data_IF_460044144770
#
_entry.id   IF_460044144770
#
_cell.length_a   1.000
_cell.length_b   1.000
_cell.length_c   1.000
_cell.angle_alpha   90.00
_cell.angle_beta   90.00
_cell.angle_gamma   90.00
#
_symmetry.space_group_name_H-M   'P 1'
#
loop_
_entity.id
_entity.type
_entity.pdbx_description
1 polymer ?
#
# COMPACT_ATOMS: atom_id res chain seq x y z
N UNK A 1 37.99 5.93 -13.46
CA UNK A 1 36.92 5.72 -12.29
C UNK A 1 35.37 7.32 -12.51
N UNK A 2 35.28 7.80 -13.27
CA UNK A 2 34.24 8.50 -13.38
C UNK A 2 33.13 8.22 -13.65
N UNK A 3 33.04 6.69 -14.28
CA UNK A 3 31.68 5.86 -14.86
C UNK A 3 30.89 5.15 -13.22
N UNK A 4 32.08 4.85 -12.61
CA UNK A 4 31.68 4.32 -11.65
C UNK A 4 30.68 5.36 -10.27
N UNK A 5 31.88 6.30 -10.55
CA UNK A 5 31.23 7.46 -9.16
C UNK A 5 29.84 7.93 -9.61
N UNK A 6 29.62 8.24 -10.87
CA UNK A 6 28.72 8.60 -11.37
C UNK A 6 27.41 7.51 -10.76
N UNK A 7 27.68 6.28 -11.66
CA UNK A 7 26.72 5.36 -11.59
C UNK A 7 25.98 5.47 -10.00
N UNK A 8 27.18 5.32 -9.05
CA UNK A 8 26.89 5.59 -7.46
C UNK A 8 26.15 6.32 -7.11
N UNK A 9 26.69 7.86 -7.41
CA UNK A 9 25.88 9.12 -7.44
C UNK A 9 24.11 8.88 -7.61
N UNK A 10 24.14 8.86 -8.91
CA UNK A 10 22.57 7.92 -10.00
C UNK A 10 22.27 7.24 -8.85
N UNK A 11 22.68 5.90 -7.90
CA UNK A 11 22.08 5.13 -7.76
C UNK A 11 21.57 5.24 -6.10
N UNK A 12 22.45 6.40 -5.32
CA UNK A 12 22.09 7.02 -4.13
C UNK A 12 20.81 8.05 -4.40
N UNK A 13 20.94 8.68 -5.86
CA UNK A 13 19.72 9.55 -5.66
C UNK A 13 18.25 8.70 -5.55
N UNK A 14 18.10 7.77 -6.51
CA UNK A 14 17.54 7.03 -6.94
C UNK A 14 16.86 6.00 -5.83
N UNK A 15 17.68 6.04 -5.06
CA UNK A 15 17.36 5.40 -3.43
C UNK A 15 16.42 6.10 -2.29
N UNK A 16 17.51 7.49 -2.48
CA UNK A 16 16.53 8.55 -1.70
C UNK A 16 14.89 8.68 -2.44
N UNK A 17 14.82 9.20 -3.67
CA UNK A 17 13.47 9.04 -4.24
C UNK A 17 12.77 8.14 -3.77
N UNK A 18 13.20 6.62 -3.70
CA UNK A 18 12.17 5.38 -3.52
C UNK A 18 12.00 5.32 -2.33
N UNK A 19 13.03 5.67 -1.19
CA UNK A 19 12.30 5.96 -0.03
C UNK A 19 11.13 6.74 0.02
N UNK A 20 11.32 7.94 -0.60
CA UNK A 20 10.13 8.86 -0.54
C UNK A 20 9.16 8.56 -1.36
N UNK A 21 8.94 7.70 -1.99
CA UNK A 21 8.09 6.69 -2.99
C UNK A 21 7.37 5.97 -1.94
N UNK A 22 7.67 5.22 -1.08
CA UNK A 22 7.38 4.26 -0.07
C UNK A 22 6.54 4.73 0.78
N UNK A 23 6.84 5.66 1.48
CA UNK A 23 6.50 6.92 2.19
C UNK A 23 5.60 7.07 1.84
N UNK A 24 4.68 7.99 0.82
CA UNK A 24 3.90 8.34 -0.19
C UNK A 24 3.07 6.86 -0.67
N UNK A 25 3.60 6.32 -1.01
CA UNK A 25 2.49 4.55 -0.86
C UNK A 25 1.85 4.41 0.50
N UNK A 26 2.57 3.96 1.03
CA UNK A 26 2.33 3.56 2.69
C UNK A 26 0.69 4.75 2.99
N UNK A 27 0.79 6.02 3.20
CA UNK A 27 0.04 6.93 3.17
C UNK A 27 -0.96 6.99 2.34
N UNK A 28 -0.73 7.01 1.09
CA UNK A 28 -1.96 6.45 0.07
C UNK A 28 -3.15 5.22 0.38
N UNK A 29 -2.33 4.02 0.57
CA UNK A 29 -3.06 2.68 1.27
C UNK A 29 -3.04 2.89 2.56
N UNK A 30 -3.30 3.60 3.48
CA UNK A 30 -3.86 3.94 4.57
C UNK A 30 -4.96 4.60 4.79
N UNK A 31 -4.55 6.01 3.64
CA UNK A 31 -5.82 6.76 3.40
C UNK A 31 -7.35 6.17 2.54
N UNK A 32 -6.87 4.97 1.45
CA UNK A 32 -7.62 4.40 0.59
C UNK A 32 -8.52 3.37 1.82
N UNK A 33 -8.03 2.90 3.11
CA UNK A 33 -8.14 1.27 3.60
C UNK A 33 -8.50 0.13 2.76
N UNK A 34 -7.22 0.07 1.62
CA UNK A 34 -7.80 -0.84 0.92
C UNK A 34 -7.26 -2.13 1.19
N UNK A 35 -6.54 -2.42 2.45
CA UNK A 35 -6.28 -3.56 3.54
C UNK A 35 -7.59 -3.84 4.19
N UNK A 36 -8.50 -2.84 4.45
CA UNK A 36 -9.97 -3.57 4.93
C UNK A 36 -11.02 -3.90 4.10
N UNK A 37 -11.05 -3.28 3.00
CA UNK A 37 -11.91 -3.57 2.09
C UNK A 37 -11.43 -5.19 1.49
N UNK A 38 -10.32 -5.23 1.40
CA UNK A 38 -9.42 -6.48 0.52
C UNK A 38 -9.71 -8.14 1.78
N UNK A 39 -9.59 -7.59 3.22
CA UNK A 39 -9.88 -8.73 3.74
C UNK A 39 -11.53 -8.79 3.62
N UNK A 40 -12.36 -7.59 3.86
CA UNK A 40 -14.04 -8.04 3.68
C UNK A 40 -14.49 -9.05 2.66
N UNK A 41 -14.08 -8.53 1.85
CA UNK A 41 -13.95 -9.71 -0.28
C UNK A 41 -13.26 -10.63 -0.14
N UNK A 42 -12.34 -11.09 0.77
CA UNK A 42 -11.30 -12.41 1.03
C UNK A 42 -12.66 -13.07 1.76
N UNK A 43 -13.10 -12.75 2.98
CA UNK A 43 -13.98 -13.22 3.78
C UNK A 43 -15.27 -13.54 2.95
N UNK A 44 -15.70 -12.44 2.61
CA UNK A 44 -17.53 -13.00 1.73
C UNK A 44 -17.06 -14.14 0.52
N UNK A 45 -15.85 -13.93 -0.15
CA UNK A 45 -15.65 -14.76 -0.69
C UNK A 45 -15.84 -16.31 -0.37
N UNK A 46 -14.75 -16.54 0.88
CA UNK A 46 -15.21 -17.64 1.60
C UNK A 46 -16.16 -17.91 2.11
N UNK A 47 -17.11 -17.02 2.42
CA UNK A 47 -18.46 -17.22 3.18
C UNK A 47 -19.20 -17.95 1.77
N UNK A 48 -19.47 -17.17 0.70
CA UNK A 48 -20.08 -17.53 -0.63
C UNK A 48 -19.74 -19.61 -1.24
N UNK A 49 -18.02 -19.84 -0.73
CA UNK A 49 -18.28 -20.78 -1.57
C UNK A 49 -17.85 -22.32 -0.93
N UNK A 50 -17.56 -21.41 0.65
CA UNK A 50 -17.48 -22.81 1.46
C UNK A 50 -18.89 -22.69 2.65
N UNK A 51 -18.91 -21.80 3.24
CA UNK A 51 -19.82 -21.77 4.36
C UNK A 51 -21.16 -22.06 4.22
N UNK A 52 -21.34 -21.34 2.77
CA UNK A 52 -22.53 -21.43 2.21
C UNK A 52 -23.48 -22.26 1.81
N UNK A 53 -22.72 -23.37 1.66
CA UNK A 53 -23.58 -25.21 1.68
C UNK A 53 -23.86 -25.59 3.27
N UNK A 54 -23.58 -24.96 4.22
CA UNK A 54 -24.31 -25.34 5.09
C UNK A 54 -25.07 -24.28 6.10
N UNK A 55 -25.63 -23.38 5.59
CA UNK A 55 -26.92 -23.09 5.59
C UNK A 55 -27.98 -23.06 5.12
N UNK A 56 -28.28 -23.76 4.30
CA UNK A 56 -29.79 -23.55 3.65
C UNK A 56 -30.38 -23.79 4.92
N UNK A 57 -29.91 -24.83 5.96
CA UNK A 57 -31.19 -25.07 6.85
C UNK A 57 -31.37 -23.93 7.60
N UNK A 58 -30.68 -23.29 8.47
CA UNK A 58 -30.95 -21.96 9.25
C UNK A 58 -31.81 -20.79 8.34
N UNK A 59 -31.23 -20.70 6.51
CA UNK A 59 -32.03 -20.08 5.32
C UNK A 59 -33.68 -20.46 5.56
N UNK A 60 -34.08 -21.61 5.80
CA UNK A 60 -35.06 -21.87 5.81
C UNK A 60 -36.00 -21.63 6.79
N UNK A 61 -34.87 -21.80 8.17
CA UNK A 61 -35.64 -22.04 9.82
C UNK A 61 -35.76 -20.02 9.71
N UNK A 62 -35.08 -19.40 9.22
CA UNK A 62 -35.09 -17.84 8.97
C UNK A 62 -36.23 -17.35 8.56
N UNK A 63 -36.79 -17.85 7.26
CA UNK A 63 -37.79 -17.64 6.39
C UNK A 63 -39.05 -18.24 7.05
N UNK A 64 -39.35 -18.85 8.03
CA UNK A 64 -40.48 -19.34 8.11
C UNK A 64 -40.63 -18.76 9.62
N UNK A 65 -40.00 -17.67 10.13
CA UNK A 65 -40.39 -16.88 10.92
C UNK A 65 -40.49 -15.67 10.35
N UNK A 66 -42.13 -15.50 10.30
CA UNK A 66 -42.34 -14.31 10.25
C UNK A 66 -42.24 -12.81 10.80
N UNK A 67 -41.52 -12.76 12.44
CA UNK A 67 -41.21 -11.64 12.67
C UNK A 67 -39.55 -11.45 11.90
N UNK A 68 -38.77 -12.29 11.85
CA UNK A 68 -37.65 -12.46 11.27
C UNK A 68 -37.66 -11.70 9.61
N UNK A 69 -38.45 -12.29 9.16
CA UNK A 69 -39.28 -11.74 7.57
C UNK A 69 -39.26 -10.05 7.49
N UNK A 70 -40.39 -10.20 8.55
CA UNK A 70 -40.86 -9.04 8.82
C UNK A 70 -40.15 -7.67 9.03
N UNK A 71 -39.12 -8.27 10.08
CA UNK A 71 -38.09 -6.99 9.95
C UNK A 71 -36.92 -7.48 8.66
N UNK A 72 -36.44 -8.16 7.77
CA UNK A 72 -35.48 -8.50 6.90
C UNK A 72 -36.25 -7.20 5.87
N UNK A 73 -37.71 -7.34 5.64
CA UNK A 73 -38.11 -6.09 4.71
C UNK A 73 -38.34 -4.99 4.79
N UNK A 74 -38.62 -4.44 5.98
CA UNK A 74 -38.40 -3.53 6.78
C UNK A 74 -37.06 -2.90 6.52
N UNK A 75 -36.04 -3.52 6.74
CA UNK A 75 -34.53 -3.33 6.51
C UNK A 75 -34.20 -3.05 4.63
N UNK A 76 -34.85 -3.60 4.50
CA UNK A 76 -34.18 -3.89 3.12
C UNK A 76 -35.27 -2.98 2.12
N UNK A 77 -36.20 -2.27 2.73
CA UNK A 77 -37.24 -1.53 2.34
C UNK A 77 -38.07 -2.22 0.92
N UNK A 78 -38.50 -3.36 1.34
CA UNK A 78 -39.33 -4.39 0.27
C UNK A 78 -40.50 -4.58 1.14
N UNK A 79 -41.20 -5.78 0.55
CA UNK A 79 -42.77 -6.51 0.98
C UNK A 79 -42.02 -7.65 1.38
N UNK A 80 -43.00 -7.91 2.52
CA UNK A 80 -43.13 -8.89 2.95
C UNK A 80 -43.05 -10.42 2.38
N UNK A 81 -44.03 -10.18 1.15
CA UNK A 81 -43.64 -11.48 -0.10
C UNK A 81 -42.58 -11.01 -0.96
N UNK A 82 -41.76 -10.19 -1.37
CA UNK A 82 -40.87 -10.15 -2.03
C UNK A 82 -39.39 -10.71 -1.23
N UNK A 83 -39.68 -11.29 0.12
CA UNK A 83 -38.12 -11.82 0.91
C UNK A 83 -37.93 -13.14 0.29
N UNK A 84 -36.43 -13.11 -0.19
CA UNK A 84 -36.36 -14.70 -0.74
C UNK A 84 -35.11 -15.21 -0.02
N UNK A 85 -34.56 -16.23 -0.09
CA UNK A 85 -33.43 -17.20 0.65
C UNK A 85 -32.23 -16.14 -0.19
N UNK A 86 -31.99 -15.57 -0.61
CA UNK A 86 -30.96 -14.80 -1.19
C UNK A 86 -30.70 -13.54 -0.52
N UNK A 87 -32.01 -12.87 -0.18
CA UNK A 87 -32.43 -11.89 1.20
C UNK A 87 -31.70 -12.37 2.44
N UNK A 88 -31.79 -13.73 2.83
CA UNK A 88 -31.47 -14.10 4.20
C UNK A 88 -30.17 -14.21 3.73
N UNK A 89 -29.28 -14.35 2.73
CA UNK A 89 -28.08 -15.34 2.74
C UNK A 89 -27.16 -14.12 2.50
N UNK A 90 -27.68 -13.01 1.58
CA UNK A 90 -26.86 -12.03 1.86
C UNK A 90 -26.79 -11.23 3.43
N UNK A 91 -27.62 -11.13 4.07
CA UNK A 91 -27.99 -10.79 5.42
C UNK A 91 -26.85 -11.43 6.33
N UNK A 92 -26.70 -12.69 6.46
CA UNK A 92 -25.93 -13.88 6.65
C UNK A 92 -24.49 -13.29 6.73
N UNK A 93 -24.46 -13.28 5.17
CA UNK A 93 -23.10 -13.08 4.55
C UNK A 93 -22.44 -11.64 5.31
N UNK A 94 -23.19 -10.72 5.43
CA UNK A 94 -23.07 -9.21 5.91
C UNK A 94 -22.95 -8.90 7.41
N UNK A 95 -23.36 -9.90 7.97
CA UNK A 95 -23.73 -9.95 9.52
C UNK A 95 -22.11 -10.62 9.82
N UNK A 96 -21.62 -12.14 8.91
CA UNK A 96 -20.17 -12.41 9.01
C UNK A 96 -19.70 -11.88 9.07
N UNK A 97 -19.17 -10.57 7.45
CA UNK A 97 -18.35 -10.42 7.86
C UNK A 97 -18.37 -9.60 8.55
N UNK A 98 -18.66 -8.64 8.79
CA UNK A 98 -18.93 -7.67 10.48
C UNK A 98 -18.41 -8.30 11.66
N UNK A 99 -19.27 -9.66 11.77
CA UNK A 99 -18.60 -10.23 13.04
C UNK A 99 -16.91 -10.41 12.58
N UNK A 100 -16.70 -10.53 11.89
CA UNK A 100 -15.19 -11.32 11.51
C UNK A 100 -14.30 -10.23 11.59
N UNK A 101 -15.14 -9.46 10.66
CA UNK A 101 -14.11 -7.83 11.29
C UNK A 101 -13.95 -6.82 12.05
N UNK A 102 -15.32 -7.31 12.52
CA UNK A 102 -15.42 -5.95 14.01
C UNK A 102 -14.18 -5.67 15.46
N UNK A 103 -13.79 -4.79 15.35
CA UNK A 103 -12.63 -4.42 16.10
C UNK A 103 -13.51 -4.74 17.32
N UNK A 104 -12.78 -5.80 18.64
CA UNK A 104 -13.04 -5.82 19.58
C UNK A 104 -13.10 -5.09 20.97
N UNK A 105 -12.40 -3.98 20.38
CA UNK A 105 -12.66 -2.74 21.38
C UNK A 105 -12.52 -1.58 20.23
N UNK A 106 -13.59 -1.21 19.93
CA UNK A 106 -13.18 0.12 18.72
C UNK A 106 -13.34 1.38 19.56
N UNK A 107 -12.06 2.32 19.68
CA UNK A 107 -11.34 3.19 20.34
C UNK A 107 -12.42 4.37 19.97
N UNK A 108 -12.69 5.03 20.49
CA UNK A 108 -13.67 6.40 20.48
C UNK A 108 -14.86 6.07 19.85
N UNK A 109 -15.54 5.00 20.14
CA UNK A 109 -17.22 4.63 19.77
C UNK A 109 -17.41 3.94 20.48
N UNK A 110 -18.94 4.86 21.38
CA UNK A 110 -19.58 3.48 22.08
C UNK A 110 -19.45 2.37 21.64
N UNK A 111 -19.54 1.54 22.38
CA UNK A 111 -19.83 0.07 22.53
C UNK A 111 -21.16 -0.51 21.60
N UNK A 112 -20.80 -0.65 20.09
CA UNK A 112 -22.31 -1.26 19.49
C UNK A 112 -22.86 -2.97 20.18
N UNK A 113 -24.09 -2.38 20.87
CA UNK A 113 -24.34 -3.69 21.85
C UNK A 113 -25.09 -4.48 20.38
N UNK A 114 -24.93 -4.27 18.96
CA UNK A 114 -25.29 -5.25 18.07
C UNK A 114 -24.14 -6.91 17.46
N UNK A 115 -22.90 -5.41 17.78
CA UNK A 115 -21.95 -6.67 17.50
C UNK A 115 -21.94 -7.80 18.31
N UNK A 116 -22.40 -7.42 19.91
CA UNK A 116 -22.29 -8.80 20.54
C UNK A 116 -23.68 -9.38 20.50
N UNK A 117 -25.30 -9.20 19.75
CA UNK A 117 -26.39 -9.70 19.74
C UNK A 117 -26.86 -9.63 18.75
N UNK A 118 -26.89 -9.25 17.31
CA UNK A 118 -27.28 -9.09 16.20
C UNK A 118 -26.58 -8.28 14.79
N UNK A 119 -27.16 -8.67 13.60
CA UNK A 119 -27.02 -7.52 12.69
C UNK A 119 -27.07 -6.45 12.73
N UNK A 120 -26.43 -5.39 12.29
CA UNK A 120 -26.19 -4.03 12.48
C UNK A 120 -27.64 -3.43 11.23
N UNK A 121 -28.23 -3.16 12.16
CA UNK A 121 -29.58 -2.20 11.64
C UNK A 121 -29.50 -0.88 10.90
N UNK A 122 -28.13 0.02 10.90
CA UNK A 122 -27.56 0.99 10.14
C UNK A 122 -26.25 0.74 9.36
N UNK A 123 -26.13 -0.18 8.05
CA UNK A 123 -25.36 0.02 6.99
C UNK A 123 -26.43 0.85 5.80
N UNK A 124 -26.94 2.38 5.71
CA UNK A 124 -27.19 3.17 5.17
C UNK A 124 -26.06 4.15 4.77
N UNK A 125 -25.99 4.40 3.39
CA UNK A 125 -24.80 5.31 2.64
C UNK A 125 -23.80 5.58 2.86
N UNK A 126 -22.58 5.71 1.78
CA UNK A 126 -21.63 5.95 2.26
C UNK A 126 -21.41 7.62 2.17
N UNK A 127 -21.90 8.29 3.18
CA UNK A 127 -21.57 10.02 3.37
C UNK A 127 -20.18 9.99 3.73
N UNK A 128 -19.49 10.81 2.28
CA UNK A 128 -18.47 11.51 2.44
C UNK A 128 -17.91 12.48 4.12
N UNK A 129 -18.30 12.14 5.01
CA UNK A 129 -18.26 12.46 6.35
C UNK A 129 -16.67 12.06 6.64
N UNK A 130 -15.68 12.91 6.86
CA UNK A 130 -14.65 12.49 7.42
C UNK A 130 -14.14 11.48 8.78
N UNK A 131 -15.25 11.74 9.28
CA UNK A 131 -15.07 10.55 10.64
C UNK A 131 -15.54 9.26 10.22
N UNK A 132 -16.32 9.10 8.83
CA UNK A 132 -16.46 7.74 9.05
C UNK A 132 -15.11 7.08 7.74
N UNK A 133 -14.35 7.95 7.55
CA UNK A 133 -13.20 7.54 6.85
C UNK A 133 -11.77 7.17 7.79
N UNK A 134 -11.82 6.79 8.97
CA UNK A 134 -11.47 6.22 9.65
C UNK A 134 -11.92 5.22 11.42
N UNK A 135 -13.46 4.93 10.92
CA UNK A 135 -13.76 3.83 11.96
C UNK A 135 -13.12 2.43 12.12
N UNK A 136 -12.50 2.74 13.13
CA UNK A 136 -11.68 1.52 13.56
C UNK A 136 -12.54 0.27 14.24
N UNK A 137 -13.94 -0.24 13.89
CA UNK A 137 -14.91 -0.54 13.96
C UNK A 137 -14.57 -2.40 13.59
N UNK A 138 -13.59 -1.94 12.42
CA UNK A 138 -12.90 -3.15 11.74
C UNK A 138 -11.22 -3.33 11.50
N UNK A 139 -11.17 -4.43 11.54
CA UNK A 139 -9.78 -5.39 11.85
C UNK A 139 -9.03 -5.18 10.06
N UNK A 140 -7.81 -5.35 9.86
CA UNK A 140 -7.45 -5.16 8.85
C UNK A 140 -6.79 -5.97 8.57
N UNK A 141 -6.48 -7.04 9.36
CA UNK A 141 -6.03 -8.51 9.19
C UNK A 141 -6.61 -9.62 10.12
N UNK A 142 -6.72 -10.86 10.01
CA UNK A 142 -7.35 -11.72 11.05
C UNK A 142 -6.07 -12.86 11.01
N UNK A 143 -6.00 -12.92 11.92
CA UNK A 143 -5.27 -14.28 11.89
C UNK A 143 -6.04 -15.77 12.16
N UNK A 144 -5.99 -16.92 11.71
CA UNK A 144 -6.17 -18.13 11.74
C UNK A 144 -7.03 -18.33 13.35
N UNK A 145 -6.02 -18.56 14.28
CA UNK A 145 -6.91 -18.51 15.25
C UNK A 145 -7.71 -17.47 15.86
N UNK A 146 -7.76 -16.34 15.58
CA UNK A 146 -9.30 -15.34 15.98
C UNK A 146 -9.99 -15.64 15.11
N UNK A 147 -9.78 -15.81 13.90
CA UNK A 147 -10.86 -16.50 12.82
C UNK A 147 -12.04 -17.35 13.41
N UNK A 148 -11.58 -18.30 14.01
CA UNK A 148 -11.60 -19.74 14.65
C UNK A 148 -12.33 -19.73 15.98
N UNK A 149 -11.94 -18.54 16.46
CA UNK A 149 -12.52 -18.18 17.61
C UNK A 149 -13.70 -17.31 17.09
N UNK A 150 -13.41 -16.22 16.25
CA UNK A 150 -14.80 -15.50 16.03
C UNK A 150 -15.59 -16.43 15.38
N UNK A 151 -15.42 -17.69 14.29
CA UNK A 151 -15.96 -18.26 14.18
C UNK A 151 -16.84 -19.37 14.68
N UNK A 152 -16.43 -19.76 15.98
CA UNK A 152 -17.22 -20.66 16.88
C UNK A 152 -18.33 -19.60 17.75
N UNK A 153 -18.00 -18.66 17.61
CA UNK A 153 -19.15 -17.63 18.90
C UNK A 153 -19.94 -17.03 17.78
N UNK A 154 -19.92 -16.87 16.27
CA UNK A 154 -20.83 -16.51 15.28
C UNK A 154 -22.01 -17.53 15.20
N UNK A 155 -23.45 -17.27 14.72
CA UNK A 155 -24.53 -17.69 14.42
C UNK A 155 -23.99 -19.07 13.27
N UNK A 156 -23.19 -18.16 12.00
CA UNK A 156 -22.81 -18.93 10.96
C UNK A 156 -22.23 -20.33 11.63
N UNK A 157 -21.36 -19.98 12.72
CA UNK A 157 -20.73 -21.29 13.21
C UNK A 157 -21.04 -22.40 14.12
N UNK A 158 -21.83 -21.87 14.41
CA UNK A 158 -23.01 -22.62 15.58
C UNK A 158 -24.15 -23.65 14.59
N UNK A 159 -24.21 -22.73 13.50
CA UNK A 159 -25.42 -23.90 12.25
C UNK A 159 -24.25 -25.04 12.11
N UNK A 160 -23.21 -24.37 11.23
CA UNK A 160 -22.30 -25.53 10.90
C UNK A 160 -21.80 -26.46 11.64
N UNK A 161 -21.68 -26.21 13.07
CA UNK A 161 -21.53 -27.08 14.04
C UNK A 161 -22.99 -28.28 14.07
N UNK A 162 -24.22 -27.89 14.50
CA UNK A 162 -25.07 -28.55 14.31
C UNK A 162 -25.55 -29.22 13.25
N UNK A 163 -26.02 -28.58 11.83
CA UNK A 163 -25.69 -29.29 10.66
C UNK A 163 -25.07 -30.76 11.01
N UNK A 164 -23.44 -30.66 10.91
CA UNK A 164 -22.54 -31.49 10.83
C UNK A 164 -22.63 -32.81 11.89
N UNK A 165 -23.20 -31.79 13.19
CA UNK A 165 -23.72 -33.14 14.42
C UNK A 165 -25.00 -33.78 13.32
N UNK A 166 -25.78 -33.16 13.23
CA UNK A 166 -27.15 -34.30 12.59
C UNK A 166 -26.92 -34.92 11.41
N UNK A 167 -26.01 -34.50 10.27
CA UNK A 167 -25.33 -35.36 9.09
C UNK A 167 -24.53 -35.86 9.71
N UNK A 168 -23.53 -36.22 10.53
CA UNK A 168 -22.60 -37.39 11.17
C UNK A 168 -23.83 -37.94 11.83
N UNK A 169 -24.44 -37.65 12.49
CA UNK A 169 -25.60 -38.91 13.22
C UNK A 169 -26.39 -39.43 12.63
N UNK A 170 -26.74 -39.54 11.16
CA UNK A 170 -27.39 -40.01 10.19
C UNK A 170 -27.13 -40.68 9.46
N UNK A 171 -25.47 -40.29 9.68
CA UNK A 171 -24.71 -41.52 8.87
C UNK A 171 -24.13 -42.30 9.47
N UNK A 172 -24.70 -42.35 11.23
CA UNK A 172 -24.24 -43.27 12.11
C UNK A 172 -22.84 -43.17 12.26
N UNK A 173 -21.97 -42.15 12.38
CA UNK A 173 -20.65 -41.80 12.86
C UNK A 173 -20.69 -41.51 14.09
N UNK A 174 -19.48 -40.87 14.72
CA UNK A 174 -19.26 -39.70 15.72
C UNK A 174 -19.22 -38.57 15.30
N UNK A 175 -20.09 -37.91 15.68
CA UNK A 175 -20.21 -36.25 15.61
C UNK A 175 -19.19 -35.40 15.89
N UNK A 176 -18.49 -35.76 16.90
CA UNK A 176 -16.99 -34.66 17.39
C UNK A 176 -16.36 -35.00 16.35
N UNK A 177 -15.55 -36.09 15.78
CA UNK A 177 -14.97 -36.52 14.70
C UNK A 177 -15.18 -36.05 13.21
N UNK A 178 -16.30 -35.57 13.04
CA UNK A 178 -17.22 -34.77 11.65
C UNK A 178 -17.05 -33.18 11.69
N UNK A 179 -17.49 -33.04 13.13
CA UNK A 179 -17.09 -31.14 13.01
C UNK A 179 -15.67 -30.99 13.08
N UNK A 180 -14.57 -32.04 13.51
CA UNK A 180 -13.37 -31.09 13.58
C UNK A 180 -13.11 -31.55 12.24
N UNK A 181 -12.93 -32.32 11.40
CA UNK A 181 -12.86 -32.71 10.42
C UNK A 181 -13.52 -31.33 9.17
N UNK A 182 -14.14 -30.91 9.49
CA UNK A 182 -14.93 -29.63 8.36
C UNK A 182 -14.61 -27.94 9.45
N UNK A 183 -14.23 -28.36 10.43
CA UNK A 183 -13.61 -27.59 10.95
C UNK A 183 -12.13 -26.79 10.76
N UNK A 184 -11.43 -28.41 10.30
CA UNK A 184 -9.99 -28.01 9.55
C UNK A 184 -10.21 -28.18 8.30
N UNK A 185 -11.37 -28.06 7.30
CA UNK A 185 -11.22 -28.11 6.12
C UNK A 185 -11.38 -26.34 5.99
N UNK A 186 -12.41 -26.23 6.97
CA UNK A 186 -12.98 -24.49 6.62
C UNK A 186 -11.37 -23.18 7.52
N UNK A 187 -10.59 -24.23 8.01
CA UNK A 187 -9.15 -23.58 8.16
C UNK A 187 -8.19 -23.48 7.08
N UNK A 188 -8.02 -24.56 6.94
CA UNK A 188 -7.34 -24.94 5.35
C UNK A 188 -7.60 -23.86 4.46
N UNK A 189 -8.82 -23.65 4.07
CA UNK A 189 -10.00 -23.00 3.41
C UNK A 189 -9.43 -21.55 3.16
N UNK A 190 -9.66 -21.19 4.85
CA UNK A 190 -9.20 -19.58 5.02
C UNK A 190 -8.16 -19.29 4.84
N UNK A 191 -6.97 -20.05 5.08
CA UNK A 191 -5.26 -20.16 5.33
C UNK A 191 -5.51 -19.64 3.35
N UNK A 192 -6.37 -20.58 2.27
CA UNK A 192 -5.88 -21.16 1.03
C UNK A 192 -6.10 -19.47 0.72
N UNK A 193 -7.39 -18.91 0.84
CA UNK A 193 -8.46 -17.53 0.36
C UNK A 193 -7.26 -16.50 0.93
N UNK A 194 -6.50 -16.57 2.35
CA UNK A 194 -5.79 -15.73 2.48
C UNK A 194 -4.25 -15.31 2.07
N UNK A 195 -3.85 -16.40 1.74
CA UNK A 195 -2.62 -16.53 1.01
C UNK A 195 -2.81 -16.06 -0.41
N UNK A 196 -3.85 -16.29 -0.98
CA UNK A 196 -4.34 -15.98 -2.61
C UNK A 196 -4.61 -14.45 -2.74
N UNK A 197 -5.31 -14.05 -1.62
CA UNK A 197 -5.88 -12.77 -1.91
C UNK A 197 -4.48 -11.83 -0.94
N UNK A 198 -3.11 -12.40 -0.45
CA UNK A 198 -2.44 -11.60 -0.19
C UNK A 198 -1.39 -11.75 -1.46
N UNK A 199 -1.00 -12.32 -2.23
CA UNK A 199 -0.72 -11.92 -3.61
C UNK A 199 -1.26 -11.51 -4.24
N UNK A 200 -2.79 -11.51 -4.72
CA UNK A 200 -3.48 -10.43 -5.30
C UNK A 200 -2.98 -8.70 -4.93
N UNK A 201 -3.35 -8.85 -3.34
CA UNK A 201 -2.82 -7.63 -2.50
C UNK A 201 -1.28 -6.96 -3.04
N UNK A 202 -0.24 -7.73 -2.54
CA UNK A 202 0.77 -7.10 -3.56
C UNK A 202 1.17 -6.78 -4.91
N UNK A 203 0.74 -7.91 -5.82
CA UNK A 203 0.54 -7.29 -6.73
C UNK A 203 -0.10 -6.21 -7.15
N UNK A 204 -1.69 -5.58 -6.73
CA UNK A 204 -1.51 -4.07 -6.70
C UNK A 204 -1.18 -2.99 -6.43
N UNK A 205 -0.43 -3.53 -4.79
CA UNK A 205 0.09 -2.90 -4.07
C UNK A 205 1.56 -1.74 -5.07
N UNK A 206 2.24 -3.15 -6.07
CA UNK A 206 3.49 -2.84 -6.57
C UNK A 206 2.86 -1.80 -7.76
N UNK A 207 1.71 -2.12 -8.52
CA UNK A 207 1.53 -1.35 -9.18
C UNK A 207 1.02 0.09 -9.33
N UNK A 208 0.38 0.31 -8.16
CA UNK A 208 0.24 1.43 -6.92
C UNK A 208 1.42 2.29 -6.98
N UNK A 209 2.59 1.34 -6.22
CA UNK A 209 4.09 2.60 -5.93
C UNK A 209 4.37 2.50 -7.08
N UNK A 210 4.27 1.96 -8.35
CA UNK A 210 4.78 2.43 -9.81
C UNK A 210 3.84 3.41 -10.47
N UNK A 211 2.79 3.84 -10.00
CA UNK A 211 2.10 4.92 -10.53
C UNK A 211 1.79 5.97 -10.17
N UNK A 212 2.08 5.72 -8.30
CA UNK A 212 2.79 6.52 -7.29
C UNK A 212 4.14 7.27 -7.95
N UNK A 213 5.21 6.66 -8.22
CA UNK A 213 6.40 6.74 -8.44
C UNK A 213 6.47 7.43 -9.99
N UNK A 214 5.77 7.47 -11.01
CA UNK A 214 5.69 7.91 -12.27
C UNK A 214 4.91 9.34 -11.62
N UNK A 215 4.02 9.74 -10.87
CA UNK A 215 3.59 10.72 -10.57
C UNK A 215 4.61 11.57 -9.57
N UNK A 216 5.43 10.87 -8.87
CA UNK A 216 6.35 11.74 -8.28
C UNK A 216 7.48 12.34 -8.78
N UNK A 217 8.05 11.51 -10.22
CA UNK A 217 9.23 11.84 -11.48
C UNK A 217 8.36 12.62 -11.66
N UNK A 218 7.05 13.42 -12.22
CA UNK A 218 6.74 14.21 -12.39
C UNK A 218 6.57 15.65 -11.65
N UNK A 219 6.01 15.35 -10.43
CA UNK A 219 6.06 16.53 -9.73
C UNK A 219 7.14 17.02 -9.60
N UNK A 220 8.79 16.27 -9.64
CA UNK A 220 9.77 16.70 -8.77
C UNK A 220 11.07 16.45 -10.24
N UNK A 221 9.86 16.28 -11.27
CA UNK A 221 11.10 16.66 -12.37
C UNK A 221 12.34 15.09 -12.39
N UNK A 222 12.04 14.10 -12.25
CA UNK A 222 13.70 13.22 -12.48
C UNK A 222 13.26 12.94 -13.68
N UNK A 223 14.27 13.36 -14.60
CA UNK A 223 14.70 13.23 -15.95
C UNK A 223 15.59 11.91 -15.67
N UNK A 224 15.92 10.77 -15.57
CA UNK A 224 16.97 9.78 -14.83
C UNK A 224 18.56 9.77 -16.19
N UNK A 225 18.44 10.29 -17.39
CA UNK A 225 18.96 10.23 -19.02
C UNK A 225 19.78 11.89 -18.49
N UNK A 226 19.13 12.97 -18.04
CA UNK A 226 19.90 13.92 -17.82
C UNK A 226 20.07 13.91 -16.29
N UNK A 227 19.90 13.53 -15.33
CA UNK A 227 20.64 13.22 -14.11
C UNK A 227 21.75 12.14 -14.07
N UNK A 228 21.74 11.08 -14.87
CA UNK A 228 23.14 10.42 -15.17
C UNK A 228 23.81 11.17 -16.23
N UNK A 229 23.25 12.00 -16.90
CA UNK A 229 24.78 12.58 -17.75
C UNK A 229 25.42 13.84 -17.11
N UNK A 230 24.63 14.30 -16.24
CA UNK A 230 25.29 15.47 -14.96
C UNK A 230 26.25 14.68 -14.00
N UNK A 231 25.96 13.53 -13.61
CA UNK A 231 27.04 13.26 -12.71
C UNK A 231 28.08 12.61 -13.40
N UNK A 232 27.64 12.27 -14.83
CA UNK A 232 29.27 12.18 -15.63
C UNK A 232 30.03 13.05 -16.06
N UNK A 233 29.38 14.76 -16.38
CA UNK A 233 29.97 15.34 -16.55
C UNK A 233 30.55 16.47 -15.45
N UNK A 234 29.83 16.55 -14.08
CA UNK A 234 29.94 16.92 -13.56
C UNK A 234 30.71 16.56 -12.21
N UNK A 235 31.59 16.72 -11.99
CA UNK A 235 32.69 15.96 -10.91
C UNK A 235 32.49 16.70 -9.68
N UNK A 236 31.91 17.51 -9.36
CA UNK A 236 31.76 17.86 -7.59
C UNK A 236 29.68 17.58 -7.36
N UNK A 237 29.48 17.83 -8.07
CA UNK A 237 27.74 17.25 -8.38
C UNK A 237 27.89 15.55 -7.58
N UNK A 238 28.83 14.88 -8.60
CA UNK A 238 28.51 13.47 -7.87
C UNK A 238 29.46 12.95 -6.70
N UNK A 239 30.30 14.50 -6.24
CA UNK A 239 30.77 14.45 -4.89
C UNK A 239 30.41 14.19 -3.91
N UNK A 240 29.50 15.22 -4.09
CA UNK A 240 28.53 15.50 -3.01
C UNK A 240 27.10 14.97 -2.33
N UNK A 241 27.10 14.06 -3.42
CA UNK A 241 26.06 13.25 -3.54
C UNK A 241 26.69 12.22 -2.87
N UNK A 242 27.56 11.52 -3.25
CA UNK A 242 28.34 10.39 -2.60
C UNK A 242 28.74 10.36 -1.26
N UNK A 243 29.12 11.86 -0.79
CA UNK A 243 28.86 12.05 0.89
C UNK A 243 27.40 12.39 1.53
N UNK A 244 26.20 11.87 0.75
CA UNK A 244 25.23 11.57 1.13
C UNK A 244 24.98 10.16 1.22
N UNK A 245 25.43 9.18 0.80
CA UNK A 245 25.45 8.18 0.74
C UNK A 245 25.45 6.95 2.16
N UNK A 246 25.99 7.47 3.13
CA UNK A 246 25.75 7.33 4.28
C UNK A 246 24.49 7.09 5.27
N UNK A 247 24.30 8.80 4.85
CA UNK A 247 22.95 9.03 5.41
C UNK A 247 21.82 8.53 4.81
N UNK A 248 21.63 8.51 3.48
CA UNK A 248 20.87 7.28 3.26
C UNK A 248 20.22 6.18 3.49
N UNK A 249 21.39 5.23 3.21
CA UNK A 249 21.66 3.96 3.18
C UNK A 249 21.08 3.59 4.71
N UNK A 250 21.79 4.45 5.49
CA UNK A 250 21.41 4.63 7.24
C UNK A 250 19.64 4.55 7.67
N UNK A 251 18.68 5.72 6.64
CA UNK A 251 18.03 5.80 6.80
C UNK A 251 17.14 4.87 6.35
N UNK A 252 17.40 4.10 5.28
CA UNK A 252 16.95 3.09 4.29
C UNK A 252 17.08 1.73 5.57
N UNK A 253 18.22 1.58 5.99
CA UNK A 253 18.23 0.32 7.11
C UNK A 253 17.48 0.59 8.32
N UNK A 254 17.34 1.88 9.05
CA UNK A 254 16.54 2.00 10.29
C UNK A 254 14.96 1.40 9.48
N UNK A 255 14.66 2.29 8.46
CA UNK A 255 13.38 2.14 8.28
C UNK A 255 12.93 0.35 7.71
N UNK A 256 13.63 -0.14 7.22
CA UNK A 256 13.83 -1.88 7.24
C UNK A 256 13.66 -2.36 8.28
N UNK A 257 14.53 -2.17 9.32
CA UNK A 257 14.69 -2.86 10.69
C UNK A 257 13.62 -2.64 11.01
N UNK A 258 12.70 -1.10 11.70
CA UNK A 258 11.58 -0.95 12.29
C UNK A 258 10.67 -1.96 11.16
N UNK A 259 10.29 -1.94 10.13
CA UNK A 259 9.37 -2.89 9.53
C UNK A 259 9.86 -4.33 9.60
N UNK A 260 10.60 -4.58 9.66
CA UNK A 260 11.06 -5.89 10.03
C UNK A 260 10.54 -6.35 11.93
N UNK A 261 10.94 -5.42 12.32
CA UNK A 261 10.65 -5.78 14.48
C UNK A 261 8.69 -5.62 14.28
N UNK A 262 8.25 -4.49 13.65
CA UNK A 262 6.91 -4.51 13.50
C UNK A 262 6.30 -6.02 13.04
N UNK A 263 6.82 -6.45 11.88
CA UNK A 263 6.19 -7.41 10.64
C UNK A 263 6.58 -9.00 12.29
N UNK A 264 7.86 -8.46 12.58
CA UNK A 264 8.03 -9.82 14.28
C UNK A 264 6.46 -9.50 15.38
N UNK A 265 6.53 -8.33 15.62
CA UNK A 265 5.38 -8.06 16.90
C UNK A 265 4.06 -8.13 16.42
N UNK A 266 3.54 -8.10 15.24
CA UNK A 266 2.86 -8.66 14.34
C UNK A 266 2.71 -10.34 14.17
N UNK A 267 3.50 -11.01 14.34
CA UNK A 267 3.77 -12.31 14.55
C UNK A 267 3.09 -12.79 16.19
N UNK A 268 2.99 -11.97 17.34
CA UNK A 268 3.10 -11.71 18.87
C UNK A 268 2.12 -10.76 18.98
N UNK A 269 0.90 -11.18 18.84
CA UNK A 269 -0.13 -9.74 19.10
C UNK A 269 0.01 -9.20 20.21
N UNK A 270 0.55 -8.18 20.28
CA UNK A 270 0.59 -6.72 20.71
C UNK A 270 0.00 -5.57 20.49
N UNK A 271 -1.08 -4.82 21.72
CA UNK A 271 -2.12 -3.96 21.27
C UNK A 271 -1.54 -2.41 21.28
N UNK A 272 -1.77 -1.92 20.30
CA UNK A 272 -1.51 -0.40 19.95
C UNK A 272 -2.05 0.63 21.19
N UNK A 273 -1.35 1.96 21.15
CA UNK A 273 -1.69 2.77 21.88
C UNK A 273 -2.70 3.67 22.04
N UNK A 274 -2.97 4.79 23.02
CA UNK A 274 -4.02 5.72 22.24
C UNK A 274 -3.59 7.31 22.03
N UNK A 275 -3.84 7.58 20.72
CA UNK A 275 -4.65 9.12 21.15
C UNK A 275 -5.46 9.51 19.57
N UNK A 276 -6.74 9.35 19.08
CA UNK A 276 -7.42 9.52 17.60
C UNK A 276 -7.54 11.05 16.89
N UNK A 277 -7.55 11.98 18.13
CA UNK A 277 -7.55 13.58 17.74
C UNK A 277 -5.70 14.06 17.29
N UNK A 278 -5.38 13.39 18.56
CA UNK A 278 -3.39 14.01 18.18
C UNK A 278 -3.09 12.83 16.43
N UNK A 279 -3.41 11.65 16.64
CA UNK A 279 -3.05 10.84 14.68
C UNK A 279 -4.14 11.74 13.85
N UNK A 280 -5.25 12.35 13.68
CA UNK A 280 -5.11 12.84 12.48
C UNK A 280 -4.88 13.88 12.26
N UNK A 281 -4.62 15.07 13.46
CA UNK A 281 -3.33 16.11 12.93
C UNK A 281 -2.03 15.41 12.61
N UNK A 282 -1.89 14.61 13.28
CA UNK A 282 -0.61 13.69 13.11
C UNK A 282 -0.62 13.09 11.36
N UNK A 283 -1.58 12.77 11.03
CA UNK A 283 -1.48 12.37 9.40
C UNK A 283 -1.74 13.15 8.60
N UNK A 284 -2.68 14.53 8.94
CA UNK A 284 -2.31 15.63 8.42
C UNK A 284 -1.15 16.33 8.14
N UNK A 285 -0.49 16.43 9.34
CA UNK A 285 1.10 16.82 9.72
C UNK A 285 1.89 15.57 8.39
N UNK A 286 1.43 14.32 9.02
CA UNK A 286 2.64 13.25 8.04
C UNK A 286 2.57 13.46 6.56
N UNK A 287 1.26 13.86 6.15
CA UNK A 287 1.48 14.18 4.77
C UNK A 287 1.55 15.05 4.22
N UNK A 288 1.54 16.30 4.88
CA UNK A 288 2.25 17.80 4.89
C UNK A 288 3.68 17.59 4.71
N UNK A 289 4.24 16.84 5.62
CA UNK A 289 5.49 16.16 6.14
C UNK A 289 6.30 15.05 4.85
N UNK A 290 5.22 14.66 4.46
CA UNK A 290 5.71 13.11 3.59
C UNK A 290 5.86 14.69 2.11
N UNK A 291 4.95 15.37 1.87
CA UNK A 291 5.01 16.25 0.84
C UNK A 291 6.23 17.19 1.46
N UNK A 292 6.21 17.59 1.95
CA UNK A 292 7.74 19.08 2.52
C UNK A 292 8.91 17.82 2.19
N UNK A 293 9.17 16.30 2.62
CA UNK A 293 10.03 15.77 2.54
C UNK A 293 9.90 15.45 1.07
N UNK A 294 9.11 15.23 0.42
CA UNK A 294 9.31 14.97 -1.53
C UNK A 294 10.46 16.44 -1.41
N UNK A 295 9.63 17.10 -1.46
CA UNK A 295 10.30 18.34 -1.87
C UNK A 295 11.54 19.26 -1.16
N UNK A 296 11.81 18.83 0.16
CA UNK A 296 13.08 19.30 0.63
C UNK A 296 13.97 18.02 0.32
N UNK A 297 13.89 16.37 -0.06
CA UNK A 297 14.63 15.75 -0.49
C UNK A 297 15.22 16.34 -2.12
N UNK A 298 14.17 16.57 -2.60
CA UNK A 298 14.37 16.90 -3.76
C UNK A 298 15.30 18.56 -4.09
N UNK A 299 15.08 18.87 -3.40
CA UNK A 299 15.96 20.72 -3.10
C UNK A 299 17.29 20.09 -2.47
N UNK A 300 17.97 19.30 -1.32
CA UNK A 300 18.57 19.36 -0.91
C UNK A 300 19.76 18.25 -1.90
N UNK A 301 18.92 17.55 -2.50
CA UNK A 301 19.80 16.86 -3.85
C UNK A 301 20.10 17.82 -4.78
N UNK A 302 18.81 18.89 -5.16
CA UNK A 302 19.28 19.72 -6.62
C UNK A 302 20.56 21.10 -6.03
N UNK A 303 20.31 21.38 -4.89
CA UNK A 303 21.46 22.31 -4.40
C UNK A 303 23.00 21.12 -4.24
N UNK A 304 22.62 19.69 -4.26
CA UNK A 304 24.04 18.98 -4.49
C UNK A 304 24.42 19.26 -5.78
N UNK A 305 23.89 19.65 -6.57
CA UNK A 305 24.23 19.74 -7.80
C UNK A 305 22.97 18.80 -8.78
N UNK A 306 22.19 17.83 -8.43
CA UNK A 306 21.44 17.06 -9.03
C UNK A 306 20.41 17.81 -9.94
N UNK A 307 20.79 17.21 -10.82
CA UNK A 307 18.96 17.98 -12.13
C UNK A 307 17.22 17.72 -11.67
N UNK A 308 17.30 17.69 -10.44
CA UNK A 308 16.23 17.32 -9.77
C UNK A 308 14.81 19.23 -9.85
N UNK A 309 13.84 19.00 -10.08
CA UNK A 309 13.06 20.18 -10.16
C UNK A 309 12.79 20.64 -11.45
N UNK A 310 11.77 21.47 -11.50
CA UNK A 310 11.00 22.56 -13.14
C UNK A 310 12.21 23.07 -12.82
N UNK A 311 12.93 24.33 -13.72
CA UNK A 311 13.32 24.93 -13.93
C UNK A 311 12.40 25.67 -15.60
N UNK A 312 12.60 27.33 -15.65
CA UNK A 312 11.97 27.61 -16.53
C UNK A 312 12.55 26.94 -17.81
N UNK A 313 13.74 26.59 -18.22
CA UNK A 313 14.35 26.18 -19.35
C UNK A 313 13.43 24.95 -19.44
N UNK A 314 13.83 24.11 -18.11
CA UNK A 314 13.16 22.86 -18.58
C UNK A 314 11.70 22.49 -18.93
N UNK A 315 10.80 23.60 -18.14
CA UNK A 315 9.38 24.02 -18.47
C UNK A 315 8.88 24.16 -19.59
N UNK A 316 9.87 25.16 -20.88
CA UNK A 316 10.18 25.59 -22.04
C UNK A 316 10.51 24.44 -22.98
N UNK A 317 11.68 23.45 -22.85
CA UNK A 317 11.86 22.39 -23.13
C UNK A 317 11.09 21.26 -23.13
N UNK A 318 10.19 21.12 -22.46
CA UNK A 318 9.02 20.33 -22.46
C UNK A 318 7.62 20.61 -22.70
N UNK A 319 7.57 21.64 -23.29
CA UNK A 319 6.78 22.60 -23.77
C UNK A 319 5.40 22.30 -22.70
N UNK A 320 5.29 22.69 -21.68
CA UNK A 320 4.36 22.64 -20.74
C UNK A 320 2.96 23.19 -21.13
N UNK A 321 1.98 21.81 -21.33
CA UNK A 321 0.83 22.66 -21.26
C UNK A 321 0.53 23.21 -19.55
N UNK A 322 0.18 24.45 -19.70
CA UNK A 322 0.10 24.64 -18.20
C UNK A 322 -1.64 24.87 -17.89
N UNK A 323 -1.74 23.71 -17.14
CA UNK A 323 -3.36 23.25 -15.89
C UNK A 323 -3.47 23.89 -15.32
N UNK A 324 -2.77 24.11 -14.28
CA UNK A 324 -3.06 24.39 -12.71
C UNK A 324 -2.19 25.89 -12.74
N UNK A 325 -2.51 27.20 -12.13
CA UNK A 325 -1.33 28.53 -12.13
C UNK A 325 -2.27 29.18 -10.90
N UNK A 326 -1.87 29.74 -10.29
CA UNK A 326 -2.07 31.16 -9.76
C UNK A 326 -0.89 31.96 -10.22
N UNK A 327 -1.33 33.59 -9.91
CA UNK A 327 -0.84 34.35 -9.79
C UNK A 327 0.48 34.60 -9.01
N UNK A 328 1.41 35.40 -9.37
CA UNK A 328 2.31 35.95 -8.24
C UNK A 328 2.60 37.35 -8.09
N UNK A 329 2.58 37.75 -7.08
CA UNK A 329 2.75 39.31 -6.78
C UNK A 329 3.80 40.03 -6.82
N UNK A 330 3.87 41.20 -7.71
CA UNK A 330 4.30 41.81 -8.32
C UNK A 330 5.39 42.21 -7.52
N UNK A 331 5.15 42.60 -6.42
CA UNK A 331 6.32 43.22 -5.52
C UNK A 331 6.99 41.89 -4.49
N UNK A 332 6.12 41.28 -3.94
CA UNK A 332 6.45 40.16 -3.53
C UNK A 332 7.46 38.87 -3.80
N UNK A 333 6.83 39.15 -4.69
CA UNK A 333 7.15 37.53 -6.00
C UNK A 333 6.69 36.47 -5.46
N UNK A 334 5.58 36.24 -4.49
CA UNK A 334 4.90 35.79 -3.68
C UNK A 334 3.74 35.20 -4.37
N UNK A 335 3.33 33.51 -3.96
CA UNK A 335 2.45 32.96 -4.85
C UNK A 335 0.87 33.70 -3.89
N UNK A 336 -0.38 34.05 -4.85
CA UNK A 336 -1.23 34.35 -4.53
C UNK A 336 -1.92 33.15 -3.97
N UNK A 337 -1.37 32.17 -4.04
CA UNK A 337 -2.43 30.46 -3.39
C UNK A 337 -3.23 30.22 -4.13
N UNK A 338 -3.89 28.97 -3.30
CA UNK A 338 -5.12 28.40 -3.95
C UNK A 338 -6.36 29.30 -4.19
N UNK A 339 -6.47 30.51 -3.69
CA UNK A 339 -7.89 31.23 -3.95
C UNK A 339 -7.61 31.95 -5.22
N UNK A 340 -6.67 32.03 -6.02
CA UNK A 340 -6.82 32.54 -7.12
C UNK A 340 -6.12 31.95 -8.51
N UNK A 341 -6.91 30.44 -8.34
CA UNK A 341 -6.58 29.24 -9.17
C UNK A 341 -6.92 29.90 -10.47
N UNK A 342 -6.50 29.82 -11.79
CA UNK A 342 -6.78 29.59 -12.60
C UNK A 342 -7.00 31.02 -13.50
N UNK A 343 -6.82 31.99 -12.45
CA UNK A 343 -7.30 33.47 -13.12
C UNK A 343 -6.54 33.90 -14.07
N UNK A 344 -6.93 34.84 -14.91
CA UNK A 344 -5.90 35.46 -15.81
C UNK A 344 -5.25 36.39 -15.00
N UNK A 345 -3.46 36.06 -15.00
CA UNK A 345 -3.07 37.10 -14.15
C UNK A 345 -2.90 38.36 -15.06
N UNK A 346 -2.30 39.98 -14.45
CA UNK A 346 -2.14 41.04 -15.11
C UNK A 346 -2.11 41.33 -16.40
N UNK A 347 -0.51 40.23 -16.93
CA UNK A 347 -0.24 40.38 -17.84
C UNK A 347 -1.10 39.83 -19.36
N UNK A 348 -1.96 39.56 -18.87
CA UNK A 348 -3.01 38.80 -19.74
C UNK A 348 -3.86 39.74 -20.07
N UNK A 349 -3.89 41.25 -19.55
CA UNK A 349 -5.36 41.75 -19.80
C UNK A 349 -4.62 42.44 -20.86
N UNK A 350 -5.50 43.17 -22.02
CA UNK A 350 -5.55 43.73 -23.32
C UNK A 350 -4.28 45.45 -23.18
N UNK A 351 -4.37 45.80 -21.79
CA UNK A 351 -4.08 47.31 -21.36
C UNK A 351 -2.23 46.80 -20.97
N UNK A 352 -2.12 45.92 -20.77
CA UNK A 352 -0.57 45.37 -20.00
C UNK A 352 0.37 46.20 -20.63
N UNK A 353 1.18 46.98 -19.89
CA UNK A 353 2.58 47.51 -20.80
C UNK A 353 3.44 47.01 -20.60
N UNK A 354 3.57 45.62 -19.81
CA UNK A 354 5.33 45.21 -19.10
C UNK A 354 5.87 44.13 -19.83
N UNK A 355 6.53 43.48 -19.75
CA UNK A 355 7.51 42.64 -20.68
C UNK A 355 6.37 41.37 -20.81
N UNK A 356 5.91 41.23 -22.09
CA UNK A 356 5.29 39.98 -22.48
C UNK A 356 6.09 38.23 -22.25
N UNK A 357 4.41 37.61 -22.19
CA UNK A 357 4.68 36.31 -21.67
C UNK A 357 5.55 36.20 -19.88
N UNK A 358 4.88 35.05 -19.81
CA UNK A 358 5.12 34.19 -18.40
C UNK A 358 5.81 34.58 -17.00
N UNK A 359 6.05 36.21 -17.01
CA UNK A 359 6.92 36.39 -15.84
C UNK A 359 5.68 36.53 -14.32
N UNK A 360 4.44 36.22 -14.48
CA UNK A 360 3.60 36.28 -13.31
C UNK A 360 2.55 35.22 -13.13
N UNK A 361 3.16 33.77 -13.37
CA UNK A 361 2.52 32.69 -13.57
C UNK A 361 3.25 31.95 -12.40
N UNK A 362 2.77 31.86 -11.10
CA UNK A 362 3.41 30.42 -10.24
C UNK A 362 2.35 29.17 -10.89
N UNK A 363 2.90 28.23 -11.24
CA UNK A 363 2.67 26.88 -12.66
C UNK A 363 2.42 25.87 -11.37
N UNK A 364 1.41 25.33 -10.73
CA UNK A 364 1.30 24.56 -9.62
C UNK A 364 0.74 23.07 -10.68
N UNK A 365 0.46 23.03 -11.57
CA UNK A 365 0.35 21.72 -12.42
C UNK A 365 0.96 22.12 -14.33
N UNK A 366 1.53 21.63 -14.74
CA UNK A 366 1.78 21.38 -16.18
C UNK A 366 1.59 19.53 -16.70
N UNK A 367 1.64 19.56 -17.63
CA UNK A 367 1.58 18.36 -18.06
C UNK A 367 2.59 18.81 -19.86
N UNK A 368 3.74 17.95 -19.60
CA UNK A 368 4.63 18.03 -20.87
C UNK A 368 3.90 17.70 -22.09
N UNK A 369 4.16 18.64 -23.07
CA UNK A 369 3.68 18.31 -24.67
C UNK A 369 4.43 17.78 -25.68
N UNK A 370 5.75 17.34 -24.79
CA UNK A 370 6.96 17.05 -25.94
C UNK A 370 7.39 15.61 -25.71
N UNK A 371 6.59 14.29 -26.54
CA UNK A 371 6.86 13.18 -25.89
C UNK A 371 8.73 12.30 -25.09
N UNK A 372 9.55 13.42 -25.73
CA UNK A 372 11.27 12.96 -25.27
C UNK A 372 10.60 13.35 -23.62
N UNK A 373 9.88 14.15 -23.41
CA UNK A 373 10.22 14.82 -21.88
C UNK A 373 9.22 13.64 -21.11
N UNK A 374 7.94 13.41 -21.59
CA UNK A 374 7.24 11.95 -21.51
C UNK A 374 8.15 10.84 -21.03
N UNK A 375 8.62 10.23 -22.10
CA UNK A 375 9.42 9.29 -22.06
C UNK A 375 10.67 8.72 -20.85
N UNK A 376 11.35 10.36 -21.28
CA UNK A 376 12.47 10.14 -19.45
C UNK A 376 11.61 10.32 -17.97
N UNK A 377 10.53 10.87 -18.25
CA UNK A 377 9.99 11.77 -16.39
C UNK A 377 9.02 9.60 -16.52
N UNK A 378 8.93 8.82 -17.28
CA UNK A 378 7.85 7.38 -17.26
C UNK A 378 9.37 6.96 -16.64
N UNK A 379 10.66 6.88 -17.56
CA UNK A 379 11.90 5.99 -17.09
C UNK A 379 11.89 6.79 -15.92
N UNK A 380 11.99 7.76 -15.62
CA UNK A 380 12.74 8.19 -14.48
C UNK A 380 11.21 7.71 -12.93
N UNK A 381 10.42 7.52 -13.34
CA UNK A 381 9.27 7.33 -12.09
C UNK A 381 9.40 5.53 -12.12
N UNK A 382 9.32 4.47 -13.31
CA UNK A 382 9.70 3.43 -13.30
C UNK A 382 10.99 2.81 -12.58
N UNK A 383 12.05 3.95 -12.79
CA UNK A 383 13.34 3.28 -11.48
C UNK A 383 13.34 3.66 -10.56
N UNK A 384 12.03 4.53 -10.29
CA UNK A 384 12.19 4.79 -8.71
C UNK A 384 11.33 4.02 -8.20
N UNK A 385 10.73 3.47 -9.14
CA UNK A 385 9.17 2.71 -8.77
C UNK A 385 9.63 0.84 -8.67
N UNK A 386 11.13 0.74 -8.98
CA UNK A 386 12.10 -0.16 -8.64
C UNK A 386 11.95 -0.64 -7.10
N UNK A 387 11.80 0.67 -6.44
CA UNK A 387 11.60 0.47 -4.73
C UNK A 387 13.02 0.65 -3.92
N UNK A 388 13.03 1.09 -2.45
CA UNK A 388 14.05 1.39 -2.28
C UNK A 388 14.89 -0.11 -2.27
N UNK A 389 15.02 -1.50 -1.95
CA UNK A 389 15.89 -2.49 -1.66
C UNK A 389 16.53 -2.69 -2.96
N UNK A 390 15.87 -2.50 -4.12
CA UNK A 390 16.63 -2.40 -5.48
C UNK A 390 17.81 -2.01 -5.45
N UNK A 391 17.41 -0.47 -4.99
CA UNK A 391 18.93 0.82 -5.40
C UNK A 391 19.77 0.37 -4.37
N UNK A 392 19.05 0.21 -2.78
CA UNK A 392 20.25 -0.39 -2.07
C UNK A 392 21.52 -1.41 -2.18
N UNK A 393 20.96 -2.07 -2.60
CA UNK A 393 21.87 -3.55 -3.46
C UNK A 393 22.54 -2.67 -3.89
N UNK A 394 22.18 -1.69 -5.15
CA UNK A 394 23.08 -1.34 -6.04
C UNK A 394 24.01 -0.52 -5.63
N UNK A 395 23.49 0.33 -4.64
CA UNK A 395 24.26 1.30 -4.02
C UNK A 395 25.89 0.67 -2.68
N UNK A 396 24.84 -0.32 -2.40
CA UNK A 396 26.16 -1.28 -1.33
C UNK A 396 27.32 -1.96 -2.78
N UNK A 397 26.51 -2.22 -3.57
CA UNK A 397 27.46 -2.98 -4.84
C UNK A 397 28.47 -2.65 -5.34
N UNK A 398 28.12 -1.22 -5.58
CA UNK A 398 28.92 -0.06 -6.40
C UNK A 398 30.15 0.75 -5.55
N UNK A 399 29.38 0.65 -4.09
CA UNK A 399 30.86 1.06 -2.77
C UNK A 399 31.68 0.07 -2.95
N UNK A 400 30.71 -1.41 -2.68
CA UNK A 400 32.12 -2.15 -2.47
C UNK A 400 33.15 -2.52 -4.05
N UNK A 401 32.58 -2.40 -5.37
CA UNK A 401 33.12 -2.03 -6.11
C UNK A 401 34.63 -1.08 -6.63
N UNK A 402 34.06 0.65 -5.88
CA UNK A 402 34.89 1.43 -5.68
C UNK A 402 35.82 1.25 -4.89
N UNK A 403 35.37 0.42 -3.82
CA UNK A 403 36.77 0.30 -2.62
C UNK A 403 37.74 -0.83 -3.06
N UNK A 404 37.24 -1.79 -3.86
CA UNK A 404 38.13 -2.79 -4.64
C UNK A 404 39.28 -2.14 -5.56
N UNK A 405 38.42 -1.05 -6.12
CA UNK A 405 39.31 -0.19 -7.17
C UNK A 405 40.78 0.75 -6.77
N UNK A 406 40.21 0.98 -5.37
CA UNK A 406 41.25 1.78 -5.16
C UNK A 406 41.89 1.61 -3.81
N UNK A 407 42.26 0.46 -3.43
CA UNK A 407 42.97 -0.71 -3.05
C UNK A 407 44.73 -0.20 -4.17
N UNK A 408 45.66 -0.65 -3.49
CA UNK A 408 46.79 -0.39 -4.45
C UNK A 408 47.25 -2.11 -4.75
N UNK A 409 46.82 -2.39 -5.33
CA UNK A 409 47.22 -3.93 -5.84
C UNK A 409 48.79 -4.49 -5.41
N UNK A 410 48.41 -4.99 -3.90
CA UNK A 410 49.60 -5.95 -3.30
C UNK A 410 49.27 -7.10 -4.07
N UNK A 411 49.95 -7.94 -4.21
CA UNK A 411 49.36 -9.39 -4.55
C UNK A 411 49.53 -9.99 -3.46
N UNK A 412 48.70 -10.13 -3.12
CA UNK A 412 48.13 -10.73 -1.69
C UNK A 412 47.43 -11.89 -1.67
N UNK A 413 47.71 -13.10 -1.88
CA UNK A 413 46.59 -13.92 -2.20
C UNK A 413 45.73 -14.48 -1.02
N UNK A 414 44.38 -14.08 -1.34
CA UNK A 414 43.45 -14.03 -0.17
C UNK A 414 42.43 -15.24 -0.93
N UNK A 415 42.78 -16.09 -0.07
CA UNK A 415 41.78 -17.26 -0.37
C UNK A 415 40.51 -17.18 0.22
N UNK A 416 39.39 -17.55 -1.19
CA UNK A 416 37.90 -17.51 -1.25
C UNK A 416 37.39 -18.15 0.41
N UNK A 417 36.93 -17.14 0.79
CA UNK A 417 35.64 -18.06 1.59
C UNK A 417 34.63 -18.27 0.40
N UNK A 418 33.97 -19.82 1.22
CA UNK A 418 32.66 -19.81 0.50
C UNK A 418 31.24 -18.90 0.74
N UNK A 419 30.91 -18.12 -0.02
CA UNK A 419 29.48 -17.94 0.06
C UNK A 419 28.85 -18.64 -0.11
N UNK A 420 28.57 -19.26 1.62
CA UNK A 420 27.60 -20.01 1.44
C UNK A 420 26.40 -18.61 2.30
N UNK A 421 25.54 -18.68 0.88
CA UNK A 421 24.01 -18.05 0.82
C UNK A 421 23.47 -19.03 -0.16
N UNK A 422 22.46 -19.87 0.01
CA UNK A 422 21.53 -20.32 -1.06
C UNK A 422 20.79 -19.21 -1.62
N UNK A 423 20.81 -19.69 -3.24
CA UNK A 423 20.40 -18.92 -4.23
C UNK A 423 18.94 -19.08 -4.28
N UNK A 424 17.78 -18.38 -4.09
CA UNK A 424 16.59 -18.62 -4.52
C UNK A 424 16.09 -20.02 -5.10
N UNK A 425 16.22 -21.26 -4.61
CA UNK A 425 15.65 -22.48 -5.18
C UNK A 425 14.37 -22.41 -6.17
N UNK A 426 14.30 -22.38 -7.54
CA UNK A 426 12.97 -22.41 -8.35
C UNK A 426 12.50 -23.26 -7.79
N UNK A 427 10.70 -23.65 -7.86
CA UNK A 427 10.08 -24.34 -6.89
C UNK A 427 10.11 -25.98 -7.90
N UNK A 428 11.28 -25.79 -8.97
CA UNK A 428 11.53 -27.39 -9.29
C UNK A 428 12.96 -27.90 -8.61
N UNK A 429 13.70 -26.73 -8.46
CA UNK A 429 14.97 -27.39 -7.63
C UNK A 429 14.15 -27.96 -6.27
N UNK A 430 13.49 -27.22 -5.36
CA UNK A 430 12.96 -27.69 -4.62
C UNK A 430 12.44 -28.91 -4.48
N UNK A 431 11.21 -29.61 -5.68
CA UNK A 431 11.15 -30.32 -5.92
C UNK A 431 12.09 -31.62 -6.27
N UNK A 432 12.95 -31.43 -7.40
CA UNK A 432 14.26 -32.32 -7.28
C UNK A 432 14.94 -33.00 -6.07
N UNK A 433 15.19 -31.73 -4.64
CA UNK A 433 16.06 -32.15 -3.92
C UNK A 433 15.07 -33.14 -2.73
N UNK A 434 13.78 -33.14 -2.69
CA UNK A 434 12.99 -33.28 -1.71
C UNK A 434 13.10 -34.81 -2.44
N UNK A 435 12.78 -35.08 -3.83
CA UNK A 435 12.43 -36.27 -4.57
C UNK A 435 13.58 -37.58 -4.71
N UNK A 436 15.16 -36.73 -4.32
CA UNK A 436 16.65 -37.55 -4.35
C UNK A 436 16.35 -37.46 -2.77
N UNK A 437 16.28 -36.95 -2.29
CA UNK A 437 16.08 -37.19 -0.53
C UNK A 437 15.03 -38.72 -0.13
N UNK A 438 13.60 -38.78 -0.89
CA UNK A 438 12.87 -39.84 -0.84
C UNK A 438 13.45 -40.88 -1.48
N UNK A 439 14.32 -41.00 -2.40
CA UNK A 439 14.70 -42.13 -2.83
C UNK A 439 16.02 -42.67 -2.14
N UNK A 440 16.51 -42.00 -1.61
CA UNK A 440 17.65 -42.29 -0.76
C UNK A 440 17.39 -43.12 0.27
N UNK A 441 16.11 -42.69 1.13
CA UNK A 441 15.50 -42.74 2.39
C UNK A 441 14.98 -44.82 1.76
N UNK A 442 14.86 -45.34 0.58
CA UNK A 442 14.46 -46.70 0.59
C UNK A 442 15.74 -47.00 0.12
#
# INVERSE_FOLDING_TARGET
MPLIEAALAFAITMLALSLVCSSLVEVVHRTLKLRESGLQYMLGQLFDQVLSKYLAPLVTSKLADPAYVKRLAALKKMQVADVTSMHVMDTLRNAFIERMTANRVPVGLPPDPTLVSKPSENATKPSLRLGNLWGGRRVTELSLVDFMERLGSAEVGMEIKAEVEAAAAAAGGKAADAVDLVLKDIAQKFEGFGKDAGVYFQGRARMMSVAIAIVLAFVVHVDAVDLFKTYLRDPNARAKVIEQAQAVTAQYKASADAAQALANLAKENVTPPPDAKEQVEQLKRTWNDALSHVTTTATQFSDLGAPLGWTPERIRDAGMYILVWSCLNKETKESEGFGKLMHACAADDPGYKGAQGTQYKDIWFGVPTVPRAWLYLVLGGLLIGLGSPFWYDVVVNLTNLRGATRAPTTPAVQAAAPNDRPQPITPVGAFQVSNKAAQLAR
#
